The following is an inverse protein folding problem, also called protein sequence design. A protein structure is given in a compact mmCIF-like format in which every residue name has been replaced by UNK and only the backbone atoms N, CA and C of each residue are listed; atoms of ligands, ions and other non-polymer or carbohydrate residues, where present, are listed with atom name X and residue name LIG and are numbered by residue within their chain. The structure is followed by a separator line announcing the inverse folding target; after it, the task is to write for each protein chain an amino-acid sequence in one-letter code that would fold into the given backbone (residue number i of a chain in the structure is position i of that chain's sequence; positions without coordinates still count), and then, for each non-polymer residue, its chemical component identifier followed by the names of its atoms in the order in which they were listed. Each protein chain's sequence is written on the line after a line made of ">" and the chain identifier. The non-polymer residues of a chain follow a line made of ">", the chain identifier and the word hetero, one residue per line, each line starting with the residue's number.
data_IF_223257315479
#
_entry.id   IF_223257315479
#
_cell.length_a   1.000
_cell.length_b   1.000
_cell.length_c   1.000
_cell.angle_alpha   90.00
_cell.angle_beta   90.00
_cell.angle_gamma   90.00
#
_symmetry.space_group_name_H-M   'P 1'
#
loop_
_entity.id
_entity.type
_entity.pdbx_description
1 polymer ?
#
# COMPACT_ATOMS: atom_id res chain seq x y z
N UNK A 1 -3.58 24.95 -14.25
CA UNK A 1 -4.17 23.46 -14.26
C UNK A 1 -5.59 23.47 -12.96
N UNK A 2 -6.65 22.96 -13.71
CA UNK A 2 -7.99 22.75 -12.88
C UNK A 2 -7.22 21.50 -11.87
N UNK A 3 -7.62 22.03 -10.65
CA UNK A 3 -7.61 21.58 -9.44
C UNK A 3 -8.55 20.08 -9.11
N UNK A 4 -7.53 18.84 -9.59
CA UNK A 4 -9.17 17.97 -9.76
C UNK A 4 -9.80 17.40 -8.94
N UNK A 5 -10.85 18.06 -8.57
CA UNK A 5 -12.09 17.73 -7.71
C UNK A 5 -12.18 16.32 -6.82
N UNK A 6 -11.64 15.82 -5.87
CA UNK A 6 -11.65 14.47 -5.04
C UNK A 6 -12.93 14.96 -3.90
N UNK A 7 -13.84 13.98 -4.77
CA UNK A 7 -15.03 14.17 -3.61
C UNK A 7 -14.74 12.92 -2.55
N UNK A 8 -15.25 13.03 -1.46
CA UNK A 8 -14.85 12.51 -0.21
C UNK A 8 -16.61 11.85 0.49
N UNK A 9 -16.93 10.71 0.11
CA UNK A 9 -17.68 10.43 1.35
C UNK A 9 -17.28 9.87 2.65
N UNK A 10 -18.18 10.09 3.63
CA UNK A 10 -17.80 9.35 5.09
C UNK A 10 -19.27 8.81 5.24
N UNK A 11 -19.22 7.86 5.61
CA UNK A 11 -20.64 6.54 6.42
C UNK A 11 -19.82 6.65 7.80
N UNK A 12 -20.15 7.69 8.79
CA UNK A 12 -20.35 6.82 10.22
C UNK A 12 -20.95 6.08 10.82
N UNK A 13 -20.58 4.88 11.33
CA UNK A 13 -21.59 3.70 12.17
C UNK A 13 -20.66 3.90 13.72
N UNK A 14 -21.82 3.54 14.59
CA UNK A 14 -21.66 3.33 15.82
C UNK A 14 -20.37 2.14 16.27
N UNK A 15 -19.45 2.45 17.07
CA UNK A 15 -18.83 1.77 17.23
C UNK A 15 -19.46 0.61 18.42
N UNK A 16 -19.07 -0.75 18.23
CA UNK A 16 -19.65 -1.64 19.09
C UNK A 16 -18.13 -2.07 20.28
N UNK A 17 -17.00 -1.82 19.64
CA UNK A 17 -16.06 -2.21 20.36
C UNK A 17 -15.90 -0.49 21.09
N UNK A 18 -15.56 -1.15 22.96
CA UNK A 18 -14.83 0.21 23.64
C UNK A 18 -13.84 0.33 23.93
N UNK A 19 -13.34 1.42 23.70
CA UNK A 19 -12.08 2.17 23.63
C UNK A 19 -11.03 3.07 22.55
N UNK A 20 -10.39 3.59 23.13
CA UNK A 20 -9.77 4.18 22.40
C UNK A 20 -9.09 4.29 21.02
N UNK A 21 -9.72 3.79 19.98
CA UNK A 21 -9.16 2.87 18.27
C UNK A 21 -8.59 4.48 17.95
N UNK A 22 -7.74 5.18 18.26
CA UNK A 22 -7.38 6.27 17.97
C UNK A 22 -6.88 6.29 16.17
N UNK A 23 -6.30 5.09 15.83
CA UNK A 23 -5.70 4.43 14.71
C UNK A 23 -7.02 3.98 13.81
N UNK A 24 -8.04 3.66 14.06
CA UNK A 24 -9.35 3.36 13.48
C UNK A 24 -10.69 4.14 13.86
N UNK A 25 -10.75 4.79 12.50
CA UNK A 25 -11.88 6.19 12.77
C UNK A 25 -13.29 4.73 12.58
N UNK A 26 -14.76 5.16 13.25
CA UNK A 26 -15.58 4.83 13.12
C UNK A 26 -16.46 4.59 11.96
N UNK A 27 -15.95 5.23 10.55
CA UNK A 27 -16.06 5.48 9.52
C UNK A 27 -15.58 4.87 8.17
N UNK A 28 -16.37 4.16 7.00
CA UNK A 28 -16.18 4.11 5.72
C UNK A 28 -16.09 5.59 4.93
N UNK A 29 -14.86 5.50 4.53
CA UNK A 29 -14.36 6.75 3.66
C UNK A 29 -13.87 5.94 2.33
N UNK A 30 -14.66 6.77 1.41
CA UNK A 30 -15.06 7.09 -0.01
C UNK A 30 -14.49 7.63 -1.01
N UNK A 31 -13.17 7.49 -1.69
CA UNK A 31 -12.70 8.55 -2.32
C UNK A 31 -13.00 8.09 -3.57
N UNK A 32 -13.98 9.77 -3.90
CA UNK A 32 -14.06 9.22 -5.71
C UNK A 32 -12.92 10.62 -6.55
N UNK A 33 -12.16 10.17 -7.40
CA UNK A 33 -11.57 11.01 -8.01
C UNK A 33 -11.06 10.54 -9.40
N UNK A 34 -10.58 11.34 -10.12
CA UNK A 34 -9.88 11.41 -11.78
C UNK A 34 -8.87 11.05 -11.70
N UNK A 35 -7.99 10.87 -10.65
CA UNK A 35 -6.47 10.83 -10.93
C UNK A 35 -6.04 9.20 -10.36
N UNK A 36 -7.03 7.83 -10.66
CA UNK A 36 -6.43 7.03 -10.81
C UNK A 36 -6.63 6.59 -12.00
N UNK A 37 -5.74 5.18 -12.16
CA UNK A 37 -5.37 4.35 -13.47
C UNK A 37 -5.93 3.18 -13.01
N UNK A 38 -7.04 2.68 -13.28
CA UNK A 38 -7.93 1.39 -13.02
C UNK A 38 -7.65 0.29 -13.92
N UNK A 39 -5.75 -0.01 -14.31
CA UNK A 39 -5.81 -0.97 -15.67
C UNK A 39 -4.32 -1.19 -14.97
N UNK A 40 -4.06 -2.76 -14.94
CA UNK A 40 -5.26 -3.77 -15.30
C UNK A 40 -6.49 -3.90 -13.91
N UNK A 41 -7.90 -4.60 -14.22
CA UNK A 41 -8.45 -4.61 -12.87
C UNK A 41 -9.16 -6.24 -13.46
N UNK A 42 -9.07 -7.03 -12.15
CA UNK A 42 -10.04 -8.08 -11.77
C UNK A 42 -11.12 -8.17 -11.19
N UNK A 43 -12.36 -9.04 -11.80
CA UNK A 43 -13.21 -9.20 -10.79
C UNK A 43 -13.36 -10.21 -9.36
N UNK A 44 -13.50 -10.06 -8.33
CA UNK A 44 -13.20 -10.52 -7.10
C UNK A 44 -14.62 -10.63 -6.50
N UNK A 45 -14.56 -11.42 -5.48
CA UNK A 45 -16.29 -11.33 -5.05
C UNK A 45 -15.72 -11.27 -3.35
N UNK A 46 -16.16 -10.05 -3.04
CA UNK A 46 -16.23 -9.72 -1.43
C UNK A 46 -17.16 -10.39 -0.81
N UNK A 47 -16.51 -10.78 0.31
CA UNK A 47 -17.54 -11.18 1.42
C UNK A 47 -17.05 -10.50 2.77
N UNK A 48 -18.51 -10.49 3.72
CA UNK A 48 -18.07 -10.17 4.60
C UNK A 48 -17.19 -10.63 6.06
N UNK A 49 -16.51 -10.66 6.71
CA UNK A 49 -15.65 -11.13 7.63
C UNK A 49 -16.80 -11.99 8.65
N UNK A 50 -17.80 -10.86 8.95
CA UNK A 50 -18.57 -11.85 9.91
C UNK A 50 -19.42 -12.87 9.45
N UNK A 51 -19.58 -13.19 8.33
CA UNK A 51 -20.14 -14.19 7.51
C UNK A 51 -19.13 -15.70 7.75
N UNK A 52 -17.84 -15.12 8.20
CA UNK A 52 -16.88 -16.79 8.83
C UNK A 52 -17.07 -17.06 10.02
N UNK A 53 -17.23 -15.85 10.87
CA UNK A 53 -17.52 -16.18 12.25
C UNK A 53 -18.99 -16.43 12.87
N UNK A 54 -20.13 -15.78 12.25
CA UNK A 54 -21.76 -16.14 12.37
C UNK A 54 -22.20 -16.57 11.19
N UNK A 55 -22.33 -17.66 10.97
CA UNK A 55 -23.08 -18.21 9.46
C UNK A 55 -24.62 -17.96 9.15
N UNK A 56 -24.87 -17.80 10.43
CA UNK A 56 -26.19 -17.46 10.00
C UNK A 56 -26.79 -16.04 9.71
N UNK A 57 -25.55 -14.90 9.70
CA UNK A 57 -25.80 -13.80 8.81
C UNK A 57 -24.77 -13.74 7.38
N UNK A 58 -25.70 -14.05 6.49
CA UNK A 58 -25.10 -14.10 5.39
C UNK A 58 -25.38 -12.84 4.43
N UNK A 59 -24.60 -11.91 4.42
CA UNK A 59 -24.55 -10.72 3.76
C UNK A 59 -24.51 -11.52 2.39
N UNK A 60 -24.95 -10.96 1.52
CA UNK A 60 -25.11 -11.36 0.26
C UNK A 60 -23.42 -10.94 -0.66
N UNK A 61 -22.55 -11.65 -0.67
CA UNK A 61 -21.51 -12.00 -1.50
C UNK A 61 -21.28 -10.60 -2.89
N UNK A 62 -20.66 -9.54 -2.61
CA UNK A 62 -20.40 -8.49 -4.07
C UNK A 62 -19.84 -8.73 -4.76
N UNK A 63 -20.10 -8.80 -6.05
CA UNK A 63 -18.77 -8.72 -7.05
C UNK A 63 -18.49 -7.49 -7.21
N UNK A 64 -17.21 -7.56 -6.94
CA UNK A 64 -16.46 -5.60 -7.79
C UNK A 64 -15.29 -6.02 -8.25
N UNK A 65 -14.88 -4.87 -8.99
CA UNK A 65 -13.85 -4.70 -10.06
C UNK A 65 -12.89 -4.13 -9.15
N UNK A 66 -11.76 -4.82 -9.29
CA UNK A 66 -10.33 -4.52 -7.88
C UNK A 66 -9.28 -4.34 -9.60
N UNK A 67 -8.79 -3.43 -8.80
CA UNK A 67 -6.95 -3.69 -9.06
C UNK A 67 -6.20 -4.96 -9.10
N UNK A 68 -5.67 -5.27 -9.83
CA UNK A 68 -4.71 -6.65 -10.03
C UNK A 68 -3.70 -6.47 -8.71
N UNK A 69 -3.68 -7.34 -7.91
CA UNK A 69 -3.04 -7.55 -6.78
C UNK A 69 -0.94 -7.00 -7.80
N UNK A 70 -0.90 -7.00 -8.84
CA UNK A 70 0.46 -7.15 -9.03
C UNK A 70 0.91 -5.74 -9.95
N UNK A 71 -0.53 -4.75 -9.76
CA UNK A 71 -0.55 -3.78 -10.11
C UNK A 71 -0.10 -2.87 -8.67
N UNK A 72 -1.16 -3.17 -7.70
CA UNK A 72 -1.08 -3.03 -5.88
C UNK A 72 0.67 -2.98 -5.59
N UNK A 73 1.39 -4.46 -6.19
CA UNK A 73 2.98 -4.13 -5.58
C UNK A 73 3.61 -3.17 -6.02
N UNK A 74 3.69 -2.75 -7.48
CA UNK A 74 4.41 -1.70 -8.17
C UNK A 74 4.02 -0.26 -7.48
N UNK A 75 2.51 -0.09 -7.38
CA UNK A 75 2.26 0.91 -6.80
C UNK A 75 2.70 1.05 -5.55
N UNK A 76 2.76 0.39 -4.55
CA UNK A 76 3.48 0.52 -3.13
C UNK A 76 5.03 0.30 -3.42
N UNK A 77 5.70 -0.16 -4.01
CA UNK A 77 7.23 -0.12 -4.57
C UNK A 77 7.60 1.30 -5.11
N UNK A 78 7.21 2.26 -5.87
CA UNK A 78 7.32 2.77 -6.23
C UNK A 78 6.92 4.59 -4.96
N UNK A 79 5.85 3.74 -4.23
CA UNK A 79 5.68 4.60 -3.07
C UNK A 79 6.82 4.56 -1.92
N UNK A 80 7.20 3.67 -1.87
CA UNK A 80 8.50 3.41 -0.83
C UNK A 80 10.18 3.74 -1.61
N UNK A 81 10.03 3.69 -2.84
CA UNK A 81 10.97 4.22 -3.59
C UNK A 81 10.80 5.99 -3.63
N UNK A 82 10.06 6.43 -3.58
CA UNK A 82 9.91 7.99 -3.30
C UNK A 82 10.23 8.31 -1.90
N UNK A 83 9.58 7.49 -0.89
CA UNK A 83 9.93 7.73 0.72
C UNK A 83 11.18 7.70 0.67
N UNK A 84 11.77 6.99 0.18
CA UNK A 84 13.36 6.94 0.10
C UNK A 84 14.21 8.54 0.11
N UNK A 85 13.44 8.65 -1.05
CA UNK A 85 14.06 10.00 -1.41
C UNK A 85 13.99 11.37 -0.96
N UNK A 86 12.64 11.08 -0.30
CA UNK A 86 12.33 12.77 0.73
C UNK A 86 12.80 12.95 1.61
N UNK A 87 13.44 14.60 1.60
CA UNK A 87 13.79 14.82 1.93
C UNK A 87 13.88 14.65 3.72
N UNK A 88 14.82 14.77 4.19
CA UNK A 88 15.01 14.09 5.91
C UNK A 88 14.15 15.44 6.33
N UNK A 89 14.72 16.55 6.22
CA UNK A 89 13.75 18.24 6.71
C UNK A 89 11.89 17.84 6.84
N UNK A 90 12.12 16.93 5.70
CA UNK A 90 10.32 16.61 6.00
C UNK A 90 10.09 15.76 6.49
N UNK A 91 8.34 15.53 7.01
CA UNK A 91 8.14 14.46 8.26
C UNK A 91 8.10 13.55 7.41
N UNK A 92 7.62 12.26 7.58
CA UNK A 92 7.48 10.99 7.06
C UNK A 92 5.26 11.33 7.20
N UNK A 93 5.42 10.61 5.88
CA UNK A 93 4.08 10.46 5.52
C UNK A 93 2.77 10.11 7.15
N UNK A 94 1.88 10.06 7.16
CA UNK A 94 1.16 9.36 8.28
C UNK A 94 0.44 8.15 7.39
N UNK A 95 0.86 7.53 8.92
CA UNK A 95 0.65 5.51 7.94
C UNK A 95 1.29 5.00 7.15
N UNK A 96 2.53 5.54 6.93
CA UNK A 96 3.33 4.99 6.11
C UNK A 96 3.59 3.32 6.30
N UNK A 97 3.90 3.02 7.20
CA UNK A 97 4.60 1.62 7.64
C UNK A 97 3.21 0.78 7.02
N UNK A 98 2.13 0.74 6.64
CA UNK A 98 1.03 0.12 5.89
C UNK A 98 1.76 -0.36 4.59
N UNK A 99 2.20 0.72 3.82
CA UNK A 99 2.81 0.24 2.91
C UNK A 99 4.05 -0.68 3.14
N UNK A 100 4.82 -0.52 3.39
CA UNK A 100 5.69 -1.50 4.11
C UNK A 100 4.91 -2.93 4.53
N UNK A 101 4.41 -2.82 5.06
CA UNK A 101 3.63 -3.97 5.81
C UNK A 101 2.27 -5.10 4.39
N UNK A 102 2.08 -3.99 3.69
CA UNK A 102 1.64 -4.39 2.37
C UNK A 102 2.20 -5.30 1.10
N UNK A 103 3.12 -4.53 0.93
CA UNK A 103 4.53 -5.12 0.37
C UNK A 103 5.58 -6.18 0.81
N UNK A 104 5.44 -6.37 1.75
CA UNK A 104 5.79 -7.57 2.69
C UNK A 104 5.17 -8.71 2.43
N UNK A 105 3.49 -8.20 2.96
CA UNK A 105 2.92 -9.53 2.51
C UNK A 105 3.13 -10.04 1.05
N UNK A 106 2.88 -9.48 -0.05
CA UNK A 106 3.04 -9.68 -1.71
C UNK A 106 4.66 -10.45 -1.37
N UNK A 107 5.36 -9.77 -0.73
CA UNK A 107 7.02 -10.72 -1.00
C UNK A 107 7.34 -11.96 -1.10
N UNK A 108 7.80 -12.85 -1.64
CA UNK A 108 8.01 -14.07 -1.96
C UNK A 108 6.37 -14.87 -2.62
N UNK A 109 5.67 -14.24 -2.65
CA UNK A 109 4.41 -15.04 -3.16
C UNK A 109 4.64 -14.95 -5.04
N UNK A 110 3.18 -15.43 -5.18
CA UNK A 110 2.80 -15.46 -6.47
C UNK A 110 2.65 -14.53 -7.41
N UNK A 111 2.10 -12.86 -6.49
CA UNK A 111 1.64 -11.48 -6.45
C UNK A 111 3.07 -10.75 -7.16
N UNK A 112 4.74 -11.44 -6.43
CA UNK A 112 6.00 -10.77 -6.97
C UNK A 112 5.89 -11.48 -7.71
N UNK A 113 6.31 -12.93 -8.40
CA UNK A 113 6.09 -13.22 -9.99
C UNK A 113 5.63 -12.91 -10.77
N UNK A 114 4.41 -12.29 -10.43
CA UNK A 114 3.68 -11.75 -11.56
C UNK A 114 4.17 -10.40 -12.29
N UNK A 115 4.04 -10.08 -10.91
CA UNK A 115 5.00 -8.54 -11.01
C UNK A 115 6.39 -8.09 -11.88
N UNK A 116 7.06 -9.06 -11.80
CA UNK A 116 8.03 -9.20 -11.78
C UNK A 116 8.42 -9.51 -13.53
N UNK A 117 7.54 -10.50 -14.23
CA UNK A 117 7.35 -10.80 -14.95
C UNK A 117 6.71 -9.63 -15.99
N UNK A 118 5.89 -8.29 -15.19
CA UNK A 118 5.27 -7.79 -15.98
C UNK A 118 5.97 -6.28 -15.74
N UNK A 119 7.39 -6.18 -16.54
CA UNK A 119 7.98 -5.08 -16.26
C UNK A 119 7.18 -3.35 -16.77
N UNK A 120 6.22 -4.21 -17.86
CA UNK A 120 5.71 -3.11 -18.76
C UNK A 120 5.05 -2.21 -17.39
N UNK A 121 3.89 -3.03 -16.99
CA UNK A 121 2.98 -2.48 -15.70
C UNK A 121 4.42 -1.25 -15.11
N UNK A 122 5.18 -1.57 -14.56
CA UNK A 122 5.74 -0.59 -13.64
C UNK A 122 6.22 0.45 -14.67
N UNK A 123 6.32 0.31 -15.58
CA UNK A 123 6.94 1.63 -16.65
C UNK A 123 5.92 2.47 -16.35
N UNK A 124 4.22 2.01 -16.33
CA UNK A 124 2.84 2.44 -17.15
C UNK A 124 2.95 3.27 -15.22
N UNK A 125 3.10 2.72 -14.14
CA UNK A 125 2.67 2.94 -12.68
C UNK A 125 3.58 4.47 -12.48
N UNK A 126 4.69 4.13 -12.65
CA UNK A 126 5.98 5.14 -12.64
C UNK A 126 5.32 6.65 -14.07
N UNK A 127 4.38 6.36 -14.63
CA UNK A 127 4.58 7.23 -15.77
C UNK A 127 3.52 8.09 -15.14
N UNK A 128 2.22 7.41 -14.60
CA UNK A 128 1.14 7.98 -13.61
C UNK A 128 1.33 8.51 -12.66
N UNK A 129 2.20 7.72 -11.90
CA UNK A 129 2.86 8.41 -11.02
C UNK A 129 3.80 10.00 -11.01
N UNK A 130 4.16 9.78 -11.53
CA UNK A 130 4.95 11.07 -12.39
C UNK A 130 4.36 12.31 -12.48
N UNK A 131 2.94 11.84 -13.16
CA UNK A 131 1.81 12.90 -13.77
C UNK A 131 1.06 13.36 -12.89
N UNK A 132 0.61 12.29 -11.94
CA UNK A 132 -0.61 12.99 -11.30
C UNK A 132 -0.09 12.85 -9.61
N UNK A 133 0.86 12.71 -9.07
CA UNK A 133 1.84 12.40 -7.74
C UNK A 133 3.09 13.12 -7.71
N UNK A 134 2.57 14.26 -8.31
CA UNK A 134 4.50 15.07 -8.56
C UNK A 134 4.54 15.62 -7.40
N UNK A 135 6.29 15.13 -6.69
CA UNK A 135 7.10 15.83 -5.50
C UNK A 135 8.68 15.72 -6.24
N UNK A 136 9.17 17.07 -6.58
CA UNK A 136 10.39 17.19 -6.83
C UNK A 136 11.56 16.12 -6.72
N UNK A 137 11.15 15.37 -5.29
CA UNK A 137 12.20 14.51 -4.49
C UNK A 137 11.73 13.24 -4.97
N UNK A 138 10.30 12.57 -5.75
CA UNK A 138 9.81 11.29 -6.05
C UNK A 138 10.90 10.32 -7.06
N UNK A 139 11.51 10.59 -7.62
CA UNK A 139 12.55 9.84 -8.32
C UNK A 139 11.98 8.96 -9.35
N UNK A 140 10.88 9.16 -10.00
CA UNK A 140 9.79 8.19 -10.38
C UNK A 140 11.12 7.54 -11.67
N UNK A 141 11.81 8.50 -11.79
CA UNK A 141 12.54 7.93 -13.01
C UNK A 141 13.33 7.00 -12.88
N UNK A 142 13.66 6.50 -11.76
CA UNK A 142 14.76 5.98 -11.58
C UNK A 142 14.12 4.85 -10.58
N UNK A 143 13.22 4.45 -10.53
CA UNK A 143 12.44 3.50 -10.04
C UNK A 143 12.15 2.15 -10.90
N UNK A 144 13.46 1.35 -11.04
CA UNK A 144 13.83 0.72 -12.26
C UNK A 144 14.62 -0.53 -11.32
N UNK A 145 14.17 -1.78 -12.29
CA UNK A 145 15.06 -3.17 -11.91
C UNK A 145 16.62 -2.21 -11.92
N UNK A 146 17.51 -2.24 -10.67
CA UNK A 146 19.15 -1.97 -10.34
C UNK A 146 18.81 -0.80 -9.80
N UNK A 147 18.17 -0.07 -9.64
CA UNK A 147 18.19 1.71 -9.06
C UNK A 147 16.74 1.53 -8.16
N UNK A 148 16.03 0.54 -7.44
CA UNK A 148 15.01 0.54 -6.83
C UNK A 148 14.86 0.89 -5.41
N UNK A 149 14.82 1.81 -4.80
CA UNK A 149 14.95 1.88 -3.54
C UNK A 149 13.77 1.54 -2.47
N UNK A 150 13.72 0.35 -1.41
CA UNK A 150 12.43 -0.14 -0.48
C UNK A 150 12.90 0.35 0.45
N UNK A 151 14.36 -0.28 1.18
CA UNK A 151 14.80 0.14 2.25
C UNK A 151 14.48 1.67 3.04
N UNK A 152 14.07 1.69 3.76
CA UNK A 152 14.31 3.60 4.13
C UNK A 152 15.70 3.82 4.81
N UNK A 153 16.00 5.04 4.23
CA UNK A 153 17.15 5.58 5.05
C UNK A 153 17.23 5.34 6.61
N UNK A 154 18.29 5.23 7.46
CA UNK A 154 18.20 4.83 8.39
C UNK A 154 17.73 5.50 9.45
N UNK A 155 17.57 6.92 9.19
CA UNK A 155 16.93 7.85 9.95
C UNK A 155 15.54 7.89 10.14
N UNK A 156 15.00 7.41 9.46
CA UNK A 156 13.30 6.70 9.43
C UNK A 156 13.31 5.91 10.00
N UNK A 157 13.87 5.13 10.17
CA UNK A 157 13.48 3.52 10.98
C UNK A 157 12.99 3.84 12.65
N UNK A 158 13.81 4.56 13.05
CA UNK A 158 12.64 5.19 14.70
C UNK A 158 11.06 5.39 14.42
N UNK A 159 11.19 6.23 13.20
CA UNK A 159 9.29 6.93 12.79
C UNK A 159 8.57 5.78 12.21
N UNK A 160 9.64 4.96 11.19
CA UNK A 160 8.26 4.05 10.82
C UNK A 160 7.92 2.58 11.96
N UNK A 161 8.98 2.72 13.03
CA UNK A 161 8.63 1.19 13.72
C UNK A 161 7.51 2.22 14.57
N UNK A 162 8.23 3.22 15.09
CA UNK A 162 6.38 4.00 16.24
C UNK A 162 5.30 3.92 15.16
N UNK A 163 4.99 4.44 13.91
CA UNK A 163 4.18 4.45 13.24
C UNK A 163 3.10 2.55 12.65
N UNK A 164 4.62 1.74 12.47
CA UNK A 164 4.10 0.50 12.42
C UNK A 164 3.33 -0.40 14.27
N UNK A 165 3.94 0.51 15.22
CA UNK A 165 3.07 -0.13 16.46
C UNK A 165 1.60 0.59 16.20
N UNK A 166 1.64 1.76 16.23
CA UNK A 166 0.42 2.14 16.17
C UNK A 166 -0.70 1.68 15.00
N UNK A 167 -0.30 1.16 13.76
CA UNK A 167 -0.81 0.03 13.08
C UNK A 167 -1.73 -1.21 13.66
N UNK A 168 -0.71 -1.79 14.91
CA UNK A 168 -1.72 -2.96 15.59
C UNK A 168 -2.56 -3.08 15.34
N UNK A 169 -3.39 -2.68 15.82
CA UNK A 169 -4.76 -2.79 15.26
C UNK A 169 -5.31 -2.71 14.27
N UNK A 170 -4.61 -2.74 13.61
CA UNK A 170 -5.52 -2.71 12.35
C UNK A 170 -5.09 -4.46 11.58
N UNK A 171 -4.40 -4.97 12.11
CA UNK A 171 -3.90 -6.34 11.86
C UNK A 171 -4.79 -7.33 12.39
N UNK A 172 -5.20 -8.55 11.51
CA UNK A 172 -6.44 -9.25 11.72
C UNK A 172 -5.62 -10.56 11.93
N UNK A 173 -5.22 -11.34 13.28
CA UNK A 173 -4.39 -11.75 13.80
C UNK A 173 -3.28 -11.93 13.95
N UNK A 174 -1.96 -12.56 14.13
CA UNK A 174 -0.86 -11.93 14.41
C UNK A 174 0.27 -11.68 13.30
N UNK A 175 0.60 -10.39 13.68
CA UNK A 175 1.34 -9.55 12.57
C UNK A 175 2.97 -10.02 13.19
N UNK A 176 3.76 -9.36 11.69
CA UNK A 176 5.14 -9.24 11.79
C UNK A 176 5.73 -8.80 12.40
N UNK A 177 6.90 -8.80 13.28
CA UNK A 177 7.58 -8.17 13.89
C UNK A 177 8.15 -7.03 13.03
N UNK A 178 8.40 -5.89 13.16
CA UNK A 178 9.22 -4.81 12.41
C UNK A 178 10.25 -5.06 11.72
N UNK A 179 11.26 -6.18 12.10
CA UNK A 179 12.62 -6.09 12.12
C UNK A 179 12.30 -7.39 10.61
N UNK A 180 11.34 -8.43 11.21
CA UNK A 180 11.05 -9.42 10.11
C UNK A 180 10.44 -8.74 8.48
N UNK A 181 9.50 -7.66 8.76
CA UNK A 181 8.95 -6.86 7.56
C UNK A 181 9.90 -6.32 6.88
N UNK A 182 10.56 -5.74 7.63
CA UNK A 182 12.67 -4.93 7.07
C UNK A 182 13.10 -5.85 6.28
N UNK A 183 13.30 -7.15 6.64
CA UNK A 183 14.11 -8.20 6.47
C UNK A 183 13.80 -8.72 5.52
N UNK A 184 12.52 -8.80 5.24
CA UNK A 184 11.52 -9.67 3.55
C UNK A 184 11.53 -8.21 2.50
N UNK A 185 11.61 -6.54 3.03
CA UNK A 185 11.76 -5.54 1.96
C UNK A 185 12.85 -5.81 1.53
N UNK A 186 13.92 -5.69 2.44
CA UNK A 186 15.66 -5.60 1.56
C UNK A 186 15.83 -6.91 1.02
N UNK A 187 15.32 -7.83 1.04
CA UNK A 187 15.51 -9.46 0.45
C UNK A 187 14.59 -9.03 -0.88
N UNK A 188 13.33 -8.47 -1.36
CA UNK A 188 12.54 -8.37 -1.69
C UNK A 188 13.69 -7.29 -2.82
N UNK A 189 14.00 -6.05 -2.34
CA UNK A 189 14.81 -4.69 -2.83
C UNK A 189 16.00 -5.46 -3.51
N UNK A 190 16.75 -6.72 -2.91
CA UNK A 190 17.89 -7.22 -3.57
C UNK A 190 17.57 -8.03 -4.89
N UNK A 191 16.66 -8.59 -4.42
CA UNK A 191 16.20 -9.77 -6.31
C UNK A 191 15.33 -8.51 -6.85
N UNK A 192 14.70 -7.54 -7.03
CA UNK A 192 14.15 -6.77 -7.99
C UNK A 192 15.78 -5.80 -8.86
N UNK A 193 16.61 -5.61 -8.25
CA UNK A 193 17.88 -5.03 -8.63
C UNK A 193 18.71 -5.82 -8.46
N UNK A 194 18.97 -7.04 -8.86
CA UNK A 194 19.83 -8.03 -9.50
C UNK A 194 19.18 -8.55 -11.07
N UNK A 195 19.92 -8.42 -11.85
CA UNK A 195 19.73 -8.68 -13.01
C UNK A 195 20.02 -10.32 -13.20
N UNK A 196 18.50 -10.90 -13.96
CA UNK A 196 18.50 -12.41 -14.03
C UNK A 196 19.26 -12.76 -15.36
#
# INVERSE_FOLDING_TARGET
>A
MAEASRALLHFAYPSAVGGDLAYIRPEVKIGLGGRNDDWPAEERTVNAYVAEELPQVRPAAIAVRVLATRRTFWEKATVLHAEYHRPLDKALGERLSRHYSDLAQMAGTEVEAQALADLPLLARVRQHKASFYTAPWASYETALPGTLHLVPRPERLAGLRADYRGMSAMFFGPSSSFEAMMDKIAALERRINTPS
#
